data_IF_456785596998
#
_entry.id   IF_456785596998
#
_cell.length_a   1.000
_cell.length_b   1.000
_cell.length_c   1.000
_cell.angle_alpha   90.00
_cell.angle_beta   90.00
_cell.angle_gamma   90.00
#
_symmetry.space_group_name_H-M   'P 1'
#
loop_
_entity.id
_entity.type
_entity.pdbx_description
1 polymer ?
#
# COMPACT_ATOMS: atom_id res chain seq x y z
N UNK A 1 -17.87 31.85 -8.99
CA UNK A 1 -17.19 31.49 -8.64
C UNK A 1 -16.54 31.46 -9.60
N UNK A 2 -15.07 31.71 -9.58
CA UNK A 2 -13.83 31.72 -10.45
C UNK A 2 -13.40 30.68 -10.57
N UNK A 3 -12.92 30.47 -11.80
CA UNK A 3 -12.40 29.25 -11.94
C UNK A 3 -10.99 29.31 -12.82
N UNK A 4 -9.58 28.93 -11.81
CA UNK A 4 -8.50 29.04 -12.64
C UNK A 4 -8.15 27.64 -12.87
N UNK A 5 -7.74 27.07 -14.26
CA UNK A 5 -7.22 25.93 -14.77
C UNK A 5 -5.58 26.27 -15.03
N UNK A 6 -5.27 25.12 -14.43
CA UNK A 6 -3.22 24.97 -14.76
C UNK A 6 -3.91 24.04 -15.74
N UNK A 7 -2.68 24.01 -17.20
CA UNK A 7 -2.32 23.47 -17.93
C UNK A 7 -1.81 21.96 -17.28
N UNK A 8 -1.39 21.41 -18.16
CA UNK A 8 -0.81 19.89 -18.07
C UNK A 8 0.52 20.20 -17.50
N UNK A 9 1.66 21.23 -18.05
CA UNK A 9 3.29 21.16 -17.47
C UNK A 9 3.21 21.69 -16.44
N UNK A 10 1.97 22.89 -15.96
CA UNK A 10 2.14 23.82 -14.51
C UNK A 10 1.68 22.98 -13.93
N UNK A 11 0.43 22.29 -14.12
CA UNK A 11 0.09 20.78 -13.05
C UNK A 11 1.32 19.67 -13.01
N UNK A 12 1.36 19.31 -13.79
CA UNK A 12 2.67 18.65 -13.28
C UNK A 12 3.70 18.56 -13.03
N UNK A 13 4.36 20.30 -12.62
CA UNK A 13 5.54 20.96 -12.08
C UNK A 13 5.23 21.07 -10.78
N UNK A 14 3.57 21.75 -10.32
CA UNK A 14 3.01 21.82 -9.33
C UNK A 14 2.96 20.17 -8.39
N UNK A 15 2.50 19.20 -8.99
CA UNK A 15 3.07 18.06 -8.44
C UNK A 15 4.07 17.70 -7.88
N UNK A 16 5.20 17.69 -8.83
CA UNK A 16 6.39 17.81 -8.33
C UNK A 16 6.97 18.85 -7.07
N UNK A 17 6.60 19.87 -7.25
CA UNK A 17 6.44 20.71 -6.30
C UNK A 17 5.99 20.10 -4.70
N UNK A 18 4.90 19.62 -5.08
CA UNK A 18 4.10 18.86 -3.90
C UNK A 18 4.69 17.83 -3.58
N UNK A 19 5.32 17.14 -4.01
CA UNK A 19 6.35 16.35 -3.63
C UNK A 19 7.76 16.51 -2.97
N UNK A 20 7.97 17.68 -3.03
CA UNK A 20 9.55 17.96 -2.86
C UNK A 20 8.79 18.88 -1.60
N UNK A 21 8.10 19.42 -1.65
CA UNK A 21 7.67 20.14 -0.49
C UNK A 21 6.93 19.15 0.78
N UNK A 22 6.84 18.20 0.38
CA UNK A 22 6.39 16.63 1.43
C UNK A 22 7.85 16.56 1.96
N UNK A 23 8.76 15.79 1.22
CA UNK A 23 9.94 15.51 1.60
C UNK A 23 10.87 16.83 2.55
N UNK A 24 10.46 17.90 2.31
CA UNK A 24 10.98 19.25 2.97
C UNK A 24 10.42 18.77 4.41
N UNK A 25 9.05 18.70 4.44
CA UNK A 25 8.68 19.08 6.12
C UNK A 25 8.51 17.16 6.35
N UNK A 26 8.77 16.34 5.64
CA UNK A 26 9.15 14.76 6.48
C UNK A 26 10.35 15.02 7.07
N UNK A 27 11.75 15.52 6.59
CA UNK A 27 12.54 15.85 7.18
C UNK A 27 12.93 16.62 8.55
N UNK A 28 11.92 17.90 8.52
CA UNK A 28 11.53 18.59 9.68
C UNK A 28 11.15 17.71 10.80
N UNK A 29 9.84 17.51 10.65
CA UNK A 29 8.79 17.17 11.76
C UNK A 29 9.48 15.70 11.90
N UNK A 30 9.92 15.02 12.64
CA UNK A 30 10.02 13.97 13.52
C UNK A 30 8.91 12.99 13.80
N UNK A 31 7.40 13.95 13.99
CA UNK A 31 6.84 12.65 14.27
C UNK A 31 6.17 11.80 12.95
N UNK A 32 5.82 12.42 11.99
CA UNK A 32 5.79 12.36 10.32
C UNK A 32 6.87 11.17 10.23
N UNK A 33 7.81 11.63 10.09
CA UNK A 33 9.00 10.58 9.86
C UNK A 33 8.87 9.17 10.83
N UNK A 34 8.63 9.34 11.97
CA UNK A 34 8.54 8.04 12.80
C UNK A 34 7.41 7.34 12.27
N UNK A 35 6.25 7.54 11.72
CA UNK A 35 4.97 6.79 11.62
C UNK A 35 5.23 6.34 9.93
N UNK A 36 6.30 6.96 9.18
CA UNK A 36 6.39 6.81 7.92
C UNK A 36 5.34 7.07 6.78
N UNK A 37 4.67 8.56 7.16
CA UNK A 37 3.80 9.10 6.34
C UNK A 37 4.21 9.37 5.07
N UNK A 38 3.85 8.98 3.95
CA UNK A 38 4.45 9.18 2.71
C UNK A 38 4.26 10.94 2.62
N UNK A 39 5.51 11.08 1.62
CA UNK A 39 5.88 12.61 1.36
C UNK A 39 4.60 13.09 0.49
N UNK A 40 4.35 12.27 -0.58
CA UNK A 40 3.64 12.78 -1.42
C UNK A 40 1.77 13.46 -0.72
N UNK A 41 1.73 12.27 0.63
CA UNK A 41 0.37 13.39 1.00
C UNK A 41 0.58 14.18 2.34
N UNK A 42 1.80 14.51 2.90
CA UNK A 42 2.05 15.91 3.49
C UNK A 42 1.87 16.77 2.74
N UNK A 43 2.90 16.37 1.22
CA UNK A 43 2.96 17.95 0.45
C UNK A 43 1.65 18.29 0.12
N UNK A 44 0.71 16.99 0.11
CA UNK A 44 -0.69 17.29 -1.21
C UNK A 44 -1.79 17.51 -0.17
N UNK A 45 -1.64 17.33 0.93
CA UNK A 45 -2.28 18.19 2.30
C UNK A 45 -2.15 19.61 2.62
N UNK A 46 -1.03 19.78 2.36
CA UNK A 46 -1.17 21.44 2.34
C UNK A 46 -1.69 21.65 1.13
N UNK A 47 -1.72 21.08 -0.12
CA UNK A 47 -2.39 22.08 -1.58
C UNK A 47 -3.73 21.71 -1.13
N UNK A 48 -4.23 20.64 -0.57
CA UNK A 48 -5.98 20.42 -0.40
C UNK A 48 -6.18 21.56 0.60
N UNK A 49 -5.24 21.98 1.19
CA UNK A 49 -6.02 23.15 2.40
C UNK A 49 -6.05 24.44 1.73
N UNK A 50 -4.98 24.36 1.02
CA UNK A 50 -4.51 25.58 0.03
C UNK A 50 -5.95 26.00 -0.84
N UNK A 51 -5.98 24.54 -1.95
CA UNK A 51 -7.22 24.84 -2.65
C UNK A 51 -8.98 24.96 -1.45
N UNK A 52 -8.88 24.43 -0.75
CA UNK A 52 -9.99 24.29 0.22
C UNK A 52 -9.93 25.75 0.82
N UNK A 53 -9.18 26.57 1.21
CA UNK A 53 -8.69 28.00 1.25
C UNK A 53 -9.50 29.02 0.35
N UNK A 54 -8.98 28.61 -0.96
CA UNK A 54 -9.43 29.61 -2.51
C UNK A 54 -10.72 28.67 -2.26
N UNK A 55 -11.62 27.84 -2.31
CA UNK A 55 -13.02 27.55 -2.66
C UNK A 55 -13.80 28.12 -1.74
N UNK A 56 -13.78 28.33 -0.96
CA UNK A 56 -14.29 29.26 0.61
C UNK A 56 -14.27 30.78 0.26
N UNK A 57 -13.44 31.04 -0.65
CA UNK A 57 -13.36 32.23 -1.11
C UNK A 57 -14.05 32.41 -2.75
N UNK A 58 -14.81 31.48 -3.38
CA UNK A 58 -15.45 31.64 -4.52
C UNK A 58 -14.03 30.97 -5.54
N UNK A 59 -12.91 30.57 -4.96
CA UNK A 59 -11.91 30.38 -6.36
C UNK A 59 -11.68 29.39 -6.38
N UNK A 60 -11.79 28.07 -7.64
CA UNK A 60 -12.00 27.20 -7.71
C UNK A 60 -10.89 26.84 -8.60
N UNK A 61 -10.06 25.98 -7.88
CA UNK A 61 -8.34 25.72 -8.29
C UNK A 61 -8.64 24.33 -9.71
N UNK A 62 -8.36 23.84 -10.60
CA UNK A 62 -8.63 23.00 -11.85
C UNK A 62 -7.11 22.72 -12.17
N UNK A 63 -6.72 21.35 -12.14
CA UNK A 63 -5.66 20.92 -12.51
C UNK A 63 -5.62 20.02 -13.10
N UNK A 64 -5.24 19.83 -15.14
CA UNK A 64 -5.21 19.32 -16.11
C UNK A 64 -3.65 18.14 -15.51
N UNK A 65 -3.73 17.03 -15.65
CA UNK A 65 -3.25 16.02 -14.95
C UNK A 65 -2.86 14.20 -15.54
N UNK A 66 -2.67 14.57 -17.07
CA UNK A 66 -2.78 13.57 -18.02
C UNK A 66 -2.14 11.88 -17.83
N UNK A 67 -1.15 12.66 -16.95
CA UNK A 67 0.24 11.41 -16.42
C UNK A 67 -0.21 10.89 -15.05
N UNK A 68 -1.44 11.25 -14.62
CA UNK A 68 -1.92 10.38 -12.99
C UNK A 68 -1.84 8.89 -13.43
N UNK A 69 -2.52 8.41 -14.63
CA UNK A 69 -2.96 6.97 -14.70
C UNK A 69 -1.72 6.36 -15.20
N UNK A 70 -1.38 7.10 -16.28
CA UNK A 70 0.43 6.58 -16.71
C UNK A 70 1.26 6.15 -15.57
N UNK A 71 1.37 6.90 -14.48
CA UNK A 71 2.31 7.05 -13.18
C UNK A 71 1.90 5.68 -12.20
N UNK A 72 0.50 5.70 -12.20
CA UNK A 72 -0.40 4.84 -11.39
C UNK A 72 -0.01 3.58 -11.77
N UNK A 73 -0.25 3.19 -13.21
CA UNK A 73 0.19 1.55 -14.11
C UNK A 73 1.22 1.53 -13.50
N UNK A 74 2.98 2.57 -14.40
CA UNK A 74 3.92 1.97 -13.80
C UNK A 74 4.68 2.02 -12.82
N UNK A 75 3.42 2.29 -11.91
CA UNK A 75 4.15 1.67 -10.38
C UNK A 75 3.33 0.44 -9.75
N UNK A 76 2.12 0.19 -10.66
CA UNK A 76 1.65 -1.01 -9.97
C UNK A 76 2.17 -2.35 -11.48
N UNK A 77 2.89 -1.54 -12.41
CA UNK A 77 3.52 -2.46 -13.44
C UNK A 77 5.02 -3.16 -12.08
N UNK A 78 5.37 -2.22 -11.41
CA UNK A 78 6.84 -2.58 -10.43
C UNK A 78 6.33 -3.45 -9.31
N UNK A 79 5.57 -3.26 -8.77
CA UNK A 79 4.65 -4.26 -7.97
C UNK A 79 4.90 -5.89 -8.91
N UNK A 80 4.10 -5.97 -9.72
CA UNK A 80 4.27 -7.31 -10.60
C UNK A 80 5.37 -7.39 -11.02
N UNK A 81 6.32 -6.75 -11.47
CA UNK A 81 7.61 -7.52 -11.79
C UNK A 81 8.49 -7.82 -10.91
N UNK A 82 7.95 -7.34 -9.11
CA UNK A 82 8.43 -7.27 -7.83
C UNK A 82 8.17 -8.96 -7.64
N UNK A 83 7.14 -9.48 -8.10
CA UNK A 83 6.46 -10.88 -7.65
C UNK A 83 7.51 -11.64 -8.11
N UNK A 84 8.43 -12.63 -7.41
CA UNK A 84 8.87 -13.78 -7.46
C UNK A 84 8.34 -14.30 -6.83
N UNK A 85 7.98 -15.46 -8.29
CA UNK A 85 7.12 -16.79 -7.82
C UNK A 85 8.04 -17.84 -7.33
N UNK A 86 9.45 -18.16 -7.44
CA UNK A 86 10.98 -18.86 -7.17
C UNK A 86 10.54 -19.12 -5.71
N UNK A 87 10.66 -17.60 -5.08
CA UNK A 87 10.79 -17.61 -3.62
C UNK A 87 9.60 -17.59 -3.01
N UNK A 88 8.64 -17.60 -3.59
CA UNK A 88 7.09 -18.76 -3.03
C UNK A 88 7.20 -19.91 -2.84
N UNK A 89 7.90 -20.11 -3.50
CA UNK A 89 8.37 -21.64 -3.71
C UNK A 89 9.30 -21.99 -2.74
N UNK A 90 10.03 -21.14 -2.91
CA UNK A 90 11.43 -21.58 -1.77
C UNK A 90 11.17 -21.14 0.00
N UNK A 91 10.07 -20.51 0.00
CA UNK A 91 9.37 -19.88 1.07
C UNK A 91 9.26 -21.14 2.57
N UNK A 92 8.59 -22.11 1.96
CA UNK A 92 8.52 -23.37 2.27
C UNK A 92 7.21 -22.92 3.72
N UNK A 93 6.69 -24.30 4.61
CA UNK A 93 5.27 -24.32 5.02
C UNK A 93 5.31 -22.88 5.78
N UNK A 94 6.03 -22.14 6.44
CA UNK A 94 5.93 -21.20 7.68
C UNK A 94 5.36 -20.00 6.41
N UNK A 95 5.72 -19.41 5.39
CA UNK A 95 5.63 -18.49 4.03
C UNK A 95 4.32 -18.79 4.05
N UNK A 96 3.80 -19.75 3.42
CA UNK A 96 2.60 -20.49 3.07
C UNK A 96 1.58 -20.60 4.36
N UNK A 97 1.64 -20.82 5.36
CA UNK A 97 0.39 -20.64 6.42
C UNK A 97 0.75 -18.82 6.80
N UNK A 98 1.31 -17.95 6.56
CA UNK A 98 1.32 -16.44 7.01
C UNK A 98 0.57 -15.96 6.22
N UNK A 99 1.07 -16.38 4.74
CA UNK A 99 0.33 -16.14 3.40
C UNK A 99 -1.27 -16.45 3.57
N UNK A 100 -1.94 -17.66 4.33
CA UNK A 100 -2.66 -18.24 4.17
C UNK A 100 -3.99 -17.35 5.13
N UNK A 101 -2.79 -17.08 6.38
CA UNK A 101 -3.32 -16.84 6.97
C UNK A 101 -3.99 -14.60 7.11
N UNK A 102 -2.60 -14.21 6.09
CA UNK A 102 -3.28 -13.03 5.63
C UNK A 102 -4.20 -12.82 4.60
N UNK A 103 -4.28 -13.79 3.93
CA UNK A 103 -5.52 -14.10 2.56
C UNK A 103 -6.88 -13.90 3.59
N UNK A 104 -6.67 -14.97 4.91
CA UNK A 104 -8.25 -15.15 5.27
C UNK A 104 -8.74 -13.87 6.49
N UNK A 105 -7.36 -12.98 6.50
CA UNK A 105 -7.25 -11.67 6.77
C UNK A 105 -8.45 -10.75 6.27
N UNK A 106 -7.47 -10.81 5.07
CA UNK A 106 -8.29 -9.47 4.22
C UNK A 106 -9.73 -10.23 3.89
N UNK A 107 -10.24 -11.09 3.58
CA UNK A 107 -11.83 -11.72 3.57
C UNK A 107 -12.34 -11.34 4.50
N UNK A 108 -12.09 -11.33 5.81
CA UNK A 108 -12.60 -10.53 7.11
C UNK A 108 -12.95 -9.43 7.29
N UNK A 109 -11.70 -8.74 6.78
CA UNK A 109 -11.51 -7.50 6.63
C UNK A 109 -12.62 -6.96 6.46
N UNK A 110 -13.03 -7.03 4.74
CA UNK A 110 -13.76 -6.69 3.94
C UNK A 110 -14.69 -6.90 4.34
N UNK A 111 -15.42 -8.19 4.83
CA UNK A 111 -16.73 -8.32 5.35
C UNK A 111 -17.35 -7.76 6.02
N UNK A 112 -16.20 -7.46 7.45
CA UNK A 112 -16.14 -5.91 8.73
C UNK A 112 -16.81 -5.06 8.22
N UNK A 113 -15.96 -4.40 6.86
CA UNK A 113 -15.86 -2.99 6.64
C UNK A 113 -17.56 -3.01 5.28
N UNK A 114 -17.39 -3.95 4.85
CA UNK A 114 -19.09 -4.20 4.51
C UNK A 114 -20.14 -3.90 5.25
N UNK A 115 -19.87 -5.16 6.12
CA UNK A 115 -21.36 -5.01 6.90
C UNK A 115 -21.23 -3.73 7.74
N UNK A 116 -20.20 -2.94 8.27
CA UNK A 116 -20.44 -1.74 9.13
C UNK A 116 -20.84 -0.38 8.05
N UNK A 117 -20.59 -0.81 6.57
CA UNK A 117 -21.07 0.55 5.77
C UNK A 117 -22.69 0.18 5.47
N UNK A 118 -23.19 -1.35 5.85
CA UNK A 118 -24.51 -1.07 5.79
C UNK A 118 -25.45 -0.75 6.69
N UNK A 119 -24.81 -1.23 8.09
CA UNK A 119 -25.36 -0.99 9.25
C UNK A 119 -25.35 0.69 9.12
N UNK A 120 -24.78 1.72 8.85
CA UNK A 120 -24.46 2.84 8.87
C UNK A 120 -24.75 3.44 8.04
N UNK A 121 -26.06 2.94 7.36
CA UNK A 121 -26.62 3.52 5.92
C UNK A 121 -25.50 4.25 4.94
N UNK A 122 -24.28 3.58 4.55
CA UNK A 122 -23.34 4.29 3.63
C UNK A 122 -23.28 3.16 2.43
N UNK A 123 -22.63 3.57 1.36
CA UNK A 123 -22.31 2.85 0.54
C UNK A 123 -21.41 1.67 0.73
N UNK A 124 -22.05 0.67 0.42
CA UNK A 124 -21.01 -0.93 0.81
C UNK A 124 -19.65 -0.60 0.26
N UNK A 125 -19.35 -0.05 -1.32
CA UNK A 125 -17.96 -0.09 -1.02
C UNK A 125 -17.34 0.91 -0.45
N UNK A 126 -17.79 2.17 0.14
CA UNK A 126 -16.73 2.72 1.17
C UNK A 126 -16.43 1.93 2.16
N UNK A 127 -17.69 0.62 2.64
CA UNK A 127 -16.11 -0.34 3.33
C UNK A 127 -15.37 -0.98 3.25
N UNK A 128 -15.18 -1.04 1.73
CA UNK A 128 -13.98 -1.49 1.39
C UNK A 128 -13.02 -1.15 1.12
N UNK A 129 -13.51 0.34 0.67
CA UNK A 129 -12.36 1.66 1.14
C UNK A 129 -11.77 1.70 2.12
N UNK A 130 -13.01 1.73 3.08
CA UNK A 130 -12.62 1.85 4.95
C UNK A 130 -11.96 0.30 5.23
N UNK A 131 -11.83 -0.62 4.44
CA UNK A 131 -11.68 -1.72 4.90
C UNK A 131 -9.83 -2.36 4.32
N UNK A 132 -9.97 -3.03 3.46
CA UNK A 132 -8.78 -4.11 3.20
C UNK A 132 -8.21 -2.83 1.81
N UNK A 133 -8.51 -2.35 0.97
CA UNK A 133 -8.29 -1.69 0.07
C UNK A 133 -7.15 -0.30 0.78
N UNK A 134 -7.31 0.22 1.55
CA UNK A 134 -6.61 1.03 2.30
C UNK A 134 -5.46 0.56 3.90
N UNK A 135 -6.43 -0.35 4.56
CA UNK A 135 -5.61 -0.90 5.46
C UNK A 135 -4.83 -1.74 5.56
N UNK A 136 -4.89 -2.98 4.12
CA UNK A 136 -4.17 -3.65 3.97
C UNK A 136 -3.56 -3.44 2.61
N UNK A 137 -4.05 -2.50 1.86
CA UNK A 137 -3.07 -2.14 0.21
C UNK A 137 -2.46 -0.75 0.38
N UNK A 138 -2.59 0.31 1.46
CA UNK A 138 -1.82 1.46 1.65
C UNK A 138 -2.48 2.35 0.39
N UNK A 139 -1.65 3.72 0.65
CA UNK A 139 -2.31 4.69 -0.04
C UNK A 139 -2.32 4.72 -2.10
N UNK A 140 -1.15 3.37 -1.89
CA UNK A 140 -0.99 3.48 -3.72
C UNK A 140 -2.73 2.64 -4.36
N UNK A 141 -2.62 1.91 -3.46
CA UNK A 141 -4.19 0.70 -3.85
C UNK A 141 -5.14 1.28 -3.64
N UNK A 142 -4.95 2.29 -2.74
CA UNK A 142 -5.76 3.24 -2.08
C UNK A 142 -6.40 4.18 -3.04
N UNK A 143 -5.76 4.77 -3.58
CA UNK A 143 -6.22 5.93 -4.51
C UNK A 143 -6.18 5.38 -6.12
N UNK A 144 -5.64 4.36 -6.05
CA UNK A 144 -6.05 3.53 -7.63
C UNK A 144 -7.48 3.13 -7.73
N UNK A 145 -7.84 2.83 -6.48
CA UNK A 145 -9.06 1.64 -6.36
C UNK A 145 -9.92 3.37 -6.12
N UNK A 146 -9.66 4.24 -5.58
CA UNK A 146 -10.49 5.37 -5.09
C UNK A 146 -10.71 5.94 -6.87
N UNK A 147 -9.99 6.25 -7.97
CA UNK A 147 -10.16 6.72 -9.42
C UNK A 147 -10.97 5.71 -9.97
N UNK A 148 -10.89 4.12 -9.82
CA UNK A 148 -11.90 3.40 -10.29
C UNK A 148 -13.23 3.54 -9.47
N UNK A 149 -13.43 4.24 -8.37
CA UNK A 149 -14.96 3.88 -7.30
C UNK A 149 -15.40 5.30 -8.36
N UNK A 150 -14.87 6.47 -8.01
CA UNK A 150 -14.78 7.04 -8.65
C UNK A 150 -15.44 7.72 -10.10
N UNK A 151 -14.44 6.77 -10.48
CA UNK A 151 -15.18 7.01 -12.39
C UNK A 151 -16.30 6.18 -13.10
N UNK A 152 -16.01 4.57 -12.49
CA UNK A 152 -17.14 3.95 -12.72
C UNK A 152 -18.15 3.40 -11.86
N UNK A 153 -18.24 4.16 -10.69
CA UNK A 153 -19.14 3.65 -9.36
C UNK A 153 -19.91 5.28 -9.08
N UNK A 154 -19.19 5.85 -9.61
CA UNK A 154 -19.74 7.65 -9.49
C UNK A 154 -20.22 7.32 -7.39
N UNK A 155 -18.45 7.02 -7.22
CA UNK A 155 -18.23 7.51 -5.41
C UNK A 155 -17.26 8.78 -5.26
N UNK A 156 -17.70 10.13 -5.40
CA UNK A 156 -16.86 11.03 -6.15
C UNK A 156 -15.92 11.54 -4.55
N UNK A 157 -16.49 10.94 -3.21
CA UNK A 157 -15.22 11.04 -2.41
C UNK A 157 -14.30 10.26 -1.95
N UNK A 158 -14.46 9.04 -3.06
CA UNK A 158 -13.72 7.78 -2.90
C UNK A 158 -12.17 8.08 -2.47
N UNK A 159 -11.15 9.17 -2.87
CA UNK A 159 -10.01 10.00 -2.93
C UNK A 159 -9.71 9.76 -1.72
N UNK A 160 -10.83 10.88 -1.17
CA UNK A 160 -10.78 11.80 0.19
C UNK A 160 -10.28 10.79 1.64
N UNK A 161 -11.76 9.51 1.56
CA UNK A 161 -12.24 8.51 2.08
C UNK A 161 -10.80 7.81 2.04
N UNK A 162 -10.23 7.05 0.80
CA UNK A 162 -9.21 6.61 0.70
C UNK A 162 -7.70 7.20 1.50
N UNK A 163 -7.87 8.25 1.16
CA UNK A 163 -6.03 8.70 1.97
C UNK A 163 -6.65 9.07 3.50
N UNK A 164 -8.38 9.44 3.68
CA UNK A 164 -8.27 9.34 5.47
C UNK A 164 -7.71 7.88 6.10
N UNK A 165 -8.42 6.97 5.31
CA UNK A 165 -8.11 5.61 6.13
C UNK A 165 -6.72 5.07 5.74
N UNK A 166 -5.51 5.10 4.95
CA UNK A 166 -5.00 5.00 4.97
C UNK A 166 -4.10 5.42 5.62
N UNK A 167 -3.74 6.42 6.16
CA UNK A 167 -3.67 7.65 7.26
C UNK A 167 -3.50 7.13 8.27
N UNK A 168 -4.80 6.89 8.57
CA UNK A 168 -5.10 6.30 9.88
C UNK A 168 -4.76 5.17 10.24
N UNK A 169 -4.96 4.21 8.74
CA UNK A 169 -4.24 2.61 9.58
C UNK A 169 -2.61 2.78 9.79
N UNK A 170 -1.93 3.23 8.70
CA UNK A 170 -0.41 3.32 9.12
C UNK A 170 -0.51 3.72 10.14
N UNK A 171 -0.55 5.06 10.55
CA UNK A 171 -0.46 5.48 12.56
C UNK A 171 -0.97 4.14 13.81
N UNK A 172 -2.18 3.79 12.99
CA UNK A 172 -2.69 2.91 14.21
C UNK A 172 -1.66 1.47 14.24
N UNK A 173 -1.62 0.87 13.35
CA UNK A 173 -0.82 -0.02 12.79
C UNK A 173 0.16 0.08 13.16
N UNK A 174 1.34 0.94 12.88
CA UNK A 174 2.49 1.26 13.69
C UNK A 174 2.59 1.40 15.57
N UNK A 175 1.41 1.91 15.96
CA UNK A 175 1.36 2.00 17.62
C UNK A 175 1.11 0.69 17.94
N UNK A 176 0.09 0.00 17.21
CA UNK A 176 -0.67 -1.47 18.25
C UNK A 176 0.13 -2.55 18.05
N UNK A 177 1.00 -2.45 16.84
CA UNK A 177 1.90 -4.20 16.39
C UNK A 177 2.63 -4.47 17.35
N UNK A 178 3.26 -3.70 17.46
CA UNK A 178 4.38 -3.44 18.93
C UNK A 178 4.18 -4.09 20.18
N UNK A 179 3.25 -3.29 20.66
CA UNK A 179 2.52 -3.73 22.15
C UNK A 179 1.75 -5.14 21.85
N UNK A 180 1.14 -5.38 20.56
CA UNK A 180 0.74 -6.76 20.57
C UNK A 180 1.56 -7.91 20.23
N UNK A 181 2.75 -7.68 20.02
CA UNK A 181 3.78 -8.90 19.67
C UNK A 181 4.30 -8.83 20.93
N UNK A 182 4.68 -7.83 21.97
CA UNK A 182 5.55 -7.82 23.24
C UNK A 182 4.29 -8.45 24.00
N UNK A 183 3.17 -8.19 24.20
CA UNK A 183 1.91 -8.94 24.90
C UNK A 183 2.21 -10.64 24.90
N UNK A 184 2.36 -10.91 23.20
CA UNK A 184 2.40 -11.92 22.96
C UNK A 184 3.35 -13.26 23.75
N UNK A 185 5.30 -12.14 23.35
CA UNK A 185 5.92 -12.67 24.61
C UNK A 185 5.56 -12.72 25.71
N UNK A 186 5.57 -11.42 26.21
CA UNK A 186 5.47 -11.83 28.01
C UNK A 186 4.47 -12.84 28.62
N UNK A 187 3.33 -13.24 27.77
CA UNK A 187 2.01 -13.86 27.89
C UNK A 187 2.81 -15.08 27.91
N UNK A 188 3.70 -15.60 26.83
CA UNK A 188 3.98 -16.79 26.63
C UNK A 188 5.06 -17.33 26.81
N UNK A 189 5.88 -16.38 27.52
CA UNK A 189 7.71 -16.61 28.60
C UNK A 189 8.29 -16.83 27.17
N UNK A 190 8.19 -16.27 26.14
CA UNK A 190 8.64 -16.49 24.59
C UNK A 190 10.34 -16.25 24.94
N UNK A 191 11.35 -16.67 24.31
CA UNK A 191 12.93 -16.24 23.89
C UNK A 191 13.34 -16.38 22.55
N UNK A 192 13.95 -15.43 22.19
CA UNK A 192 14.77 -15.33 20.81
C UNK A 192 15.65 -16.78 20.54
N UNK A 193 15.77 -17.46 20.19
CA UNK A 193 16.53 -19.11 19.63
C UNK A 193 18.32 -18.13 18.90
N UNK A 194 17.74 -17.42 18.33
CA UNK A 194 18.61 -17.10 17.69
C UNK A 194 19.90 -16.66 18.60
N UNK A 195 20.07 -16.34 19.19
CA UNK A 195 21.27 -15.83 19.95
C UNK A 195 22.49 -16.72 20.22
N UNK A 196 22.65 -18.05 19.96
CA UNK A 196 24.11 -18.93 19.35
C UNK A 196 24.55 -17.94 17.71
N UNK A 197 24.34 -17.77 17.21
CA UNK A 197 24.76 -16.96 15.91
C UNK A 197 24.87 -15.27 16.26
N UNK A 198 25.30 -14.58 16.95
CA UNK A 198 25.35 -13.48 17.39
C UNK A 198 26.59 -12.70 16.80
N UNK A 199 27.50 -13.89 15.51
CA UNK A 199 28.39 -12.84 14.67
C UNK A 199 27.97 -13.46 13.07
N UNK A 200 27.15 -14.17 12.58
CA UNK A 200 27.31 -14.31 10.96
C UNK A 200 25.93 -14.22 10.26
N UNK A 201 24.76 -13.19 11.07
CA UNK A 201 23.78 -13.67 10.70
C UNK A 201 23.21 -11.78 11.90
N UNK A 202 23.61 -10.84 11.40
CA UNK A 202 23.10 -9.78 11.12
C UNK A 202 22.72 -9.88 9.88
N UNK A 203 21.05 -10.29 9.66
CA UNK A 203 20.89 -10.18 7.94
C UNK A 203 21.45 -8.91 7.85
N UNK A 204 22.43 -8.47 6.77
CA UNK A 204 22.93 -7.61 6.09
C UNK A 204 21.40 -7.14 5.77
N UNK A 205 20.96 -6.52 6.39
CA UNK A 205 20.49 -4.88 6.17
C UNK A 205 20.48 -5.00 4.61
N UNK A 206 19.95 -4.65 4.01
CA UNK A 206 20.28 -4.34 2.76
C UNK A 206 20.28 -3.04 3.45
N UNK A 207 21.37 -2.43 3.59
CA UNK A 207 22.14 -1.75 3.50
C UNK A 207 22.40 -1.55 1.76
N UNK A 208 21.53 -0.94 1.16
CA UNK A 208 21.50 -0.20 -0.08
C UNK A 208 22.66 0.64 0.05
N UNK A 209 23.71 -0.11 0.06
CA UNK A 209 24.60 0.68 1.10
C UNK A 209 26.29 0.08 0.78
N UNK A 210 26.14 -0.86 0.15
CA UNK A 210 27.46 -0.32 -0.78
C UNK A 210 26.40 0.20 -1.93
N UNK A 211 26.85 1.53 -2.02
CA UNK A 211 26.58 2.45 -3.27
C UNK A 211 27.19 1.81 -4.42
N UNK A 212 27.11 0.46 -5.15
CA UNK A 212 26.87 0.72 -6.58
C UNK A 212 26.23 1.61 -6.98
N UNK A 213 27.06 2.43 -7.57
CA UNK A 213 26.46 4.30 -7.99
C UNK A 213 25.24 3.92 -8.53
N UNK A 214 24.22 4.91 -8.82
CA UNK A 214 23.10 4.96 -9.42
C UNK A 214 24.04 4.90 -10.92
N UNK A 215 23.37 3.96 -11.33
CA UNK A 215 23.48 3.72 -12.88
C UNK A 215 22.17 4.07 -13.74
N UNK A 216 22.69 5.58 -14.33
CA UNK A 216 21.18 6.71 -14.78
C UNK A 216 20.81 5.62 -16.24
N UNK A 217 21.32 4.82 -16.78
CA UNK A 217 20.91 3.81 -17.72
C UNK A 217 20.05 2.80 -17.52
N UNK A 218 20.66 1.78 -16.01
CA UNK A 218 19.57 1.17 -15.15
C UNK A 218 18.72 1.85 -14.94
N UNK A 219 18.26 3.30 -14.56
CA UNK A 219 16.97 3.72 -14.03
C UNK A 219 15.83 4.28 -15.57
N UNK A 220 16.98 4.45 -16.54
CA UNK A 220 16.21 4.86 -17.80
C UNK A 220 15.38 3.62 -18.48
N UNK A 221 16.79 2.29 -17.97
CA UNK A 221 15.59 0.80 -18.71
C UNK A 221 14.44 0.71 -17.74
N UNK A 222 14.60 0.69 -16.13
CA UNK A 222 13.64 0.64 -15.67
C UNK A 222 12.34 1.38 -16.32
N UNK A 223 12.84 2.57 -16.11
CA UNK A 223 11.98 3.78 -16.27
C UNK A 223 10.63 2.96 -17.23
N UNK A 224 11.83 2.98 -18.83
CA UNK A 224 11.08 2.68 -20.28
C UNK A 224 10.36 1.54 -19.75
N UNK A 225 10.98 0.29 -19.05
CA UNK A 225 10.01 -0.77 -19.23
C UNK A 225 8.96 -0.78 -18.15
N UNK A 226 8.76 0.05 -17.49
CA UNK A 226 7.63 0.19 -16.91
C UNK A 226 6.49 1.06 -17.11
N UNK A 227 7.44 2.19 -18.32
CA UNK A 227 6.01 2.73 -19.37
C UNK A 227 5.57 2.10 -20.40
N UNK A 228 6.27 1.13 -20.89
CA UNK A 228 6.14 0.12 -22.35
C UNK A 228 5.21 -0.76 -21.50
N UNK A 229 5.09 -1.37 -20.16
CA UNK A 229 3.85 -2.04 -19.78
C UNK A 229 2.46 -1.62 -19.10
N UNK A 230 2.95 -0.67 -18.49
CA UNK A 230 1.53 0.67 -18.53
C UNK A 230 1.25 1.00 -19.43
N UNK A 231 1.66 1.28 -21.11
CA UNK A 231 0.79 1.67 -22.50
C UNK A 231 0.27 -0.18 -23.07
N UNK A 232 0.97 -1.12 -22.51
CA UNK A 232 0.53 -2.36 -22.84
C UNK A 232 -0.50 -2.56 -22.29
N UNK A 233 -0.59 -2.36 -20.70
CA UNK A 233 -1.82 -2.43 -20.16
C UNK A 233 -2.99 -1.73 -20.29
N UNK A 234 -3.15 -0.72 -20.72
CA UNK A 234 -3.75 0.17 -21.44
C UNK A 234 -4.48 -0.23 -22.49
N UNK A 235 -3.77 -0.60 -23.61
CA UNK A 235 -4.09 -1.36 -24.65
C UNK A 235 -5.20 -2.46 -24.58
N UNK A 236 -4.07 -3.59 -23.54
CA UNK A 236 -4.84 -4.96 -23.07
C UNK A 236 -6.23 -4.27 -22.30
N UNK A 237 -6.69 -3.63 -21.66
CA UNK A 237 -7.78 -3.57 -20.84
C UNK A 237 -8.39 -2.47 -22.20
N UNK A 238 -8.46 -2.10 -22.68
CA UNK A 238 -9.42 -1.60 -23.87
C UNK A 238 -9.95 -2.86 -25.07
N UNK A 239 -8.92 -3.72 -25.46
CA UNK A 239 -9.06 -4.90 -25.73
C UNK A 239 -10.39 -5.97 -25.17
N UNK A 240 -9.74 -6.21 -23.93
CA UNK A 240 -10.70 -6.78 -23.25
C UNK A 240 -11.88 -6.28 -22.28
N UNK A 241 -11.45 -5.01 -22.23
CA UNK A 241 -13.34 -4.17 -21.38
C UNK A 241 -14.52 -4.74 -22.26
N UNK A 242 -14.22 -4.78 -23.64
CA UNK A 242 -15.43 -5.46 -24.46
C UNK A 242 -15.89 -6.66 -24.08
N UNK A 243 -15.28 -7.44 -23.50
CA UNK A 243 -15.70 -8.68 -22.61
C UNK A 243 -16.76 -8.48 -21.58
N UNK A 244 -17.50 -9.48 -21.25
CA UNK A 244 -18.73 -9.26 -20.18
C UNK A 244 -17.44 -9.80 -18.85
N UNK A 245 -16.56 -10.80 -18.94
CA UNK A 245 -15.67 -11.43 -17.90
C UNK A 245 -14.90 -10.42 -17.38
N UNK A 246 -14.76 -9.47 -18.33
CA UNK A 246 -13.21 -8.64 -17.69
C UNK A 246 -14.02 -7.10 -17.72
N UNK A 247 -14.80 -6.73 -17.90
CA UNK A 247 -15.99 -5.53 -17.73
C UNK A 247 -15.14 -4.82 -16.90
N UNK A 248 -15.34 -5.24 -15.02
CA UNK A 248 -15.22 -4.66 -14.15
C UNK A 248 -13.35 -4.90 -13.88
N UNK A 249 -12.90 -5.31 -14.58
CA UNK A 249 -11.74 -5.49 -14.62
C UNK A 249 -10.61 -4.01 -13.92
N UNK A 250 -10.14 -3.58 -13.06
CA UNK A 250 -9.58 -2.55 -13.44
C UNK A 250 -7.88 -2.52 -14.58
N UNK A 251 -7.76 -1.05 -15.17
CA UNK A 251 -6.69 -0.71 -16.23
C UNK A 251 -5.28 -1.37 -14.94
N UNK A 252 -5.24 -1.29 -13.91
CA UNK A 252 -3.94 -1.42 -13.13
C UNK A 252 -3.75 -3.02 -12.92
N UNK A 253 -4.68 -3.74 -12.82
CA UNK A 253 -4.71 -5.38 -12.71
C UNK A 253 -3.44 -5.71 -13.69
N UNK A 254 -4.24 -5.24 -15.19
CA UNK A 254 -3.74 -5.67 -16.32
C UNK A 254 -1.56 -5.60 -16.11
N UNK A 255 -1.57 -3.74 -15.51
CA UNK A 255 -0.04 -3.90 -15.12
C UNK A 255 0.18 -4.53 -14.66
N UNK A 256 -0.34 -5.33 -13.14
CA UNK A 256 0.02 -5.81 -12.26
C UNK A 256 0.44 -7.32 -13.05
N UNK A 257 -0.52 -7.79 -13.42
CA UNK A 257 -0.54 -9.53 -14.51
C UNK A 257 0.42 -9.49 -15.54
N UNK A 258 0.81 -8.45 -16.07
CA UNK A 258 1.95 -8.05 -17.61
C UNK A 258 3.18 -8.13 -16.54
N UNK A 259 3.52 -7.37 -15.21
CA UNK A 259 4.74 -7.46 -14.42
C UNK A 259 4.84 -8.70 -14.20
N UNK A 260 3.76 -9.65 -13.61
CA UNK A 260 3.95 -10.71 -13.14
C UNK A 260 4.37 -11.80 -13.67
N UNK A 261 3.38 -12.01 -15.39
CA UNK A 261 4.31 -12.31 -16.30
C UNK A 261 5.40 -12.34 -16.87
N UNK A 262 5.53 -10.77 -17.44
CA UNK A 262 7.00 -10.70 -18.15
C UNK A 262 8.50 -11.08 -17.06
N UNK A 263 7.72 -10.21 -15.66
CA UNK A 263 9.08 -10.93 -14.78
C UNK A 263 9.40 -11.98 -14.66
N UNK A 264 8.77 -12.77 -14.52
CA UNK A 264 9.39 -14.63 -14.68
C UNK A 264 9.24 -15.09 -15.56
N UNK A 265 9.38 -14.66 -16.98
CA UNK A 265 10.47 -14.71 -17.79
C UNK A 265 11.87 -15.12 -17.59
N UNK A 266 12.20 -16.67 -17.33
CA UNK A 266 13.42 -16.72 -17.05
C UNK A 266 14.39 -15.87 -17.65
N UNK A 267 14.41 -15.86 -18.91
CA UNK A 267 16.01 -14.55 -19.60
C UNK A 267 15.74 -13.69 -18.47
N UNK A 268 14.44 -12.57 -18.48
CA UNK A 268 13.96 -11.37 -18.46
C UNK A 268 14.15 -11.50 -16.99
N UNK A 269 13.93 -12.46 -16.36
CA UNK A 269 14.09 -12.40 -14.96
C UNK A 269 15.62 -12.24 -14.26
N UNK A 270 16.56 -13.11 -14.52
CA UNK A 270 18.04 -12.39 -14.51
C UNK A 270 18.33 -11.13 -15.22
N UNK A 271 17.48 -10.68 -15.94
CA UNK A 271 17.94 -9.20 -16.26
C UNK A 271 17.61 -8.24 -15.56
N UNK A 272 16.05 -8.30 -14.92
CA UNK A 272 15.75 -8.12 -13.75
C UNK A 272 16.30 -7.92 -12.35
N UNK A 273 16.99 -9.06 -12.31
CA UNK A 273 17.57 -9.19 -10.93
C UNK A 273 18.78 -8.36 -10.77
N UNK A 274 19.22 -7.94 -11.80
CA UNK A 274 20.47 -7.33 -11.58
C UNK A 274 19.85 -5.62 -11.79
N UNK A 275 18.54 -5.09 -12.30
CA UNK A 275 18.38 -4.08 -11.99
C UNK A 275 16.66 -3.74 -11.13
N UNK A 276 16.76 -4.46 -9.98
CA UNK A 276 15.71 -4.86 -9.07
C UNK A 276 15.31 -3.60 -8.42
N UNK A 277 16.38 -2.85 -7.52
CA UNK A 277 16.75 -2.04 -6.78
C UNK A 277 16.14 -0.24 -7.34
N UNK A 278 16.40 -0.66 -9.10
CA UNK A 278 16.62 0.64 -9.85
C UNK A 278 15.00 0.81 -10.13
N UNK A 279 14.20 -0.57 -10.39
CA UNK A 279 12.84 -0.29 -11.16
C UNK A 279 11.95 -0.42 -9.62
N UNK A 280 12.72 -0.59 -8.62
CA UNK A 280 11.66 -0.59 -7.07
C UNK A 280 11.91 1.09 -7.15
N UNK A 281 13.15 1.70 -7.03
CA UNK A 281 13.18 3.21 -6.99
C UNK A 281 12.27 3.91 -7.89
N UNK A 282 11.99 3.61 -9.73
CA UNK A 282 11.31 4.21 -9.86
C UNK A 282 10.00 4.21 -10.04
N UNK A 283 9.53 2.85 -9.43
CA UNK A 283 8.47 2.21 -9.05
C UNK A 283 8.54 3.75 -7.75
N UNK A 284 8.40 3.54 -7.03
CA UNK A 284 8.62 4.48 -5.84
C UNK A 284 8.03 5.95 -6.29
N UNK A 285 9.18 6.27 -7.05
CA UNK A 285 8.99 7.57 -7.50
C UNK A 285 7.72 8.01 -9.05
N UNK A 286 7.40 6.69 -9.07
CA UNK A 286 6.18 6.91 -10.03
C UNK A 286 5.20 6.90 -8.94
N UNK A 287 4.78 6.27 -8.10
CA UNK A 287 3.72 6.25 -7.20
C UNK A 287 3.39 7.79 -6.50
N UNK A 288 5.31 7.94 -6.77
CA UNK A 288 5.30 9.71 -5.33
C UNK A 288 4.45 10.56 -6.64
N UNK A 289 4.38 10.51 -7.32
CA UNK A 289 4.20 11.52 -8.06
C UNK A 289 3.03 11.19 -8.93
N UNK A 290 2.11 10.26 -9.18
CA UNK A 290 0.62 9.68 -8.75
C UNK A 290 0.40 9.96 -7.61
N UNK A 291 0.79 9.90 -6.28
CA UNK A 291 -0.10 10.55 -5.37
C UNK A 291 -0.20 11.76 -5.16
N UNK A 292 0.78 12.40 -5.35
CA UNK A 292 1.06 14.00 -5.50
C UNK A 292 -0.14 14.54 -6.29
N UNK A 293 -0.41 14.31 -7.73
CA UNK A 293 -1.45 14.39 -8.82
C UNK A 293 -2.86 13.99 -8.33
N UNK A 294 -3.22 12.87 -7.36
CA UNK A 294 -4.16 12.43 -6.91
C UNK A 294 -4.80 13.32 -6.09
N UNK A 295 -3.60 13.86 -5.43
CA UNK A 295 -3.88 14.58 -3.64
C UNK A 295 -4.03 16.45 -4.34
N UNK A 296 -3.66 16.58 -5.85
CA UNK A 296 -4.60 17.83 -5.95
C UNK A 296 -5.36 17.90 -6.09
N UNK A 297 -6.32 16.79 -6.41
CA UNK A 297 -7.80 16.90 -6.93
C UNK A 297 -8.30 16.58 -5.29
N UNK A 298 -8.02 16.44 -4.60
CA UNK A 298 -8.67 16.40 -3.26
C UNK A 298 -9.27 17.51 -2.38
N UNK A 299 -10.43 17.49 -2.52
CA UNK A 299 -11.80 18.08 -1.68
C UNK A 299 -12.03 17.90 -0.27
N UNK A 300 -11.48 17.98 0.74
CA UNK A 300 -11.73 18.37 2.39
C UNK A 300 -12.77 18.26 2.57
N UNK A 301 -13.39 19.16 1.67
CA UNK A 301 -15.30 19.66 2.47
C UNK A 301 -15.66 18.51 2.06
N UNK A 302 -16.04 17.74 1.22
CA UNK A 302 -16.41 16.43 1.19
C UNK A 302 -16.64 15.72 2.28
N UNK A 303 -15.40 15.25 2.89
CA UNK A 303 -14.87 14.32 4.07
C UNK A 303 -16.52 14.47 5.45
N UNK A 304 -16.45 15.74 5.42
CA UNK A 304 -16.88 16.03 6.77
C UNK A 304 -18.03 15.15 7.30
N UNK A 305 -19.14 14.79 6.36
CA UNK A 305 -20.73 14.30 6.74
C UNK A 305 -19.97 12.85 6.89
N UNK A 306 -19.10 12.36 6.42
CA UNK A 306 -18.80 11.02 6.35
C UNK A 306 -17.50 10.54 7.81
N UNK A 307 -16.91 11.48 7.96
CA UNK A 307 -16.12 11.46 9.36
C UNK A 307 -16.54 10.50 10.27
N UNK A 308 -17.49 10.24 10.99
CA UNK A 308 -18.10 9.84 12.06
C UNK A 308 -18.05 8.44 11.94
N UNK A 309 -18.99 8.38 10.65
CA UNK A 309 -19.39 7.00 10.18
C UNK A 309 -18.05 6.12 9.70
N UNK A 310 -17.27 7.11 8.96
CA UNK A 310 -15.84 6.28 8.81
C UNK A 310 -14.71 5.82 9.80
N UNK A 311 -14.91 6.72 10.87
CA UNK A 311 -14.24 6.71 11.90
C UNK A 311 -14.48 5.67 13.22
N UNK A 312 -16.21 5.25 12.97
CA UNK A 312 -16.57 4.26 13.61
C UNK A 312 -16.02 2.93 13.08
N UNK A 313 -16.27 2.73 11.54
CA UNK A 313 -16.06 1.65 10.93
C UNK A 313 -14.69 1.17 11.30
N UNK A 314 -13.38 2.26 11.13
CA UNK A 314 -12.12 2.18 11.36
C UNK A 314 -12.01 2.03 12.89
N UNK A 315 -12.44 2.21 13.61
CA UNK A 315 -11.95 1.59 15.21
C UNK A 315 -12.78 0.04 15.30
N UNK A 316 -13.73 -0.29 14.80
CA UNK A 316 -13.95 -1.43 14.27
C UNK A 316 -12.69 -2.37 13.96
N UNK A 317 -12.13 -1.91 12.61
CA UNK A 317 -11.17 -2.51 11.62
C UNK A 317 -9.93 -2.63 13.04
N UNK A 318 -9.40 -1.89 13.76
CA UNK A 318 -8.43 -2.24 14.86
C UNK A 318 -8.80 -2.99 15.68
N UNK A 319 -9.83 -3.44 16.24
CA UNK A 319 -10.29 -4.15 17.44
C UNK A 319 -10.58 -5.54 16.45
N UNK A 320 -11.37 -5.96 15.29
CA UNK A 320 -10.79 -6.93 14.76
C UNK A 320 -9.75 -7.29 14.20
N UNK A 321 -8.88 -6.05 13.34
CA UNK A 321 -7.29 -7.02 13.55
C UNK A 321 -6.39 -7.02 14.31
N UNK A 322 -6.46 -6.52 16.25
CA UNK A 322 -6.22 -6.81 17.20
C UNK A 322 -6.51 -8.20 17.69
N UNK A 323 -7.72 -8.77 17.39
CA UNK A 323 -8.40 -9.97 18.05
C UNK A 323 -8.14 -11.23 16.91
N UNK A 324 -8.40 -10.79 15.12
CA UNK A 324 -7.46 -11.62 14.63
C UNK A 324 -6.28 -12.15 14.48
N UNK A 325 -5.44 -11.30 14.92
CA UNK A 325 -3.68 -11.54 14.97
C UNK A 325 -3.79 -12.07 16.43
N UNK A 326 -3.79 -12.02 17.33
CA UNK A 326 -4.26 -12.40 18.47
C UNK A 326 -4.08 -14.08 18.53
N UNK A 327 -5.68 -14.17 17.95
CA UNK A 327 -6.24 -15.66 18.01
C UNK A 327 -6.12 -16.08 16.84
N UNK A 328 -6.36 -15.85 15.75
CA UNK A 328 -5.50 -16.73 14.39
C UNK A 328 -4.13 -17.01 13.91
N UNK A 329 -3.43 -15.31 13.47
CA UNK A 329 -2.70 -15.40 12.98
C UNK A 329 -1.07 -16.39 14.36
N UNK A 330 -0.92 -15.29 15.48
CA UNK A 330 -0.30 -16.21 16.66
C UNK A 330 -0.26 -17.69 16.60
N UNK A 331 -1.75 -17.81 16.77
CA UNK A 331 -1.82 -19.89 16.76
C UNK A 331 -1.69 -20.61 15.74
N UNK A 332 -1.65 -19.84 14.44
CA UNK A 332 -1.42 -20.46 13.44
C UNK A 332 -0.23 -20.53 12.61
N UNK A 333 0.64 -19.70 13.00
CA UNK A 333 2.47 -19.36 12.99
C UNK A 333 2.86 -20.15 13.78
N UNK A 334 2.45 -21.56 14.91
CA UNK A 334 3.18 -22.00 15.94
C UNK A 334 3.34 -21.60 17.29
N UNK A 335 2.56 -20.12 18.09
CA UNK A 335 2.95 -20.01 19.06
C UNK A 335 4.92 -18.92 19.72
N UNK A 336 5.49 -19.05 18.57
CA UNK A 336 6.58 -18.71 18.51
C UNK A 336 7.38 -17.18 19.05
N UNK A 337 8.40 -17.16 19.34
CA UNK A 337 8.64 -16.28 19.24
C UNK A 337 8.96 -15.50 18.09
N UNK A 338 8.78 -16.05 17.03
CA UNK A 338 8.62 -15.46 15.49
C UNK A 338 7.38 -15.49 15.23
N UNK A 339 6.91 -16.42 15.89
CA UNK A 339 5.03 -16.03 15.48
C UNK A 339 4.70 -14.69 15.97
N UNK A 340 5.15 -14.15 17.49
CA UNK A 340 5.05 -13.17 18.08
C UNK A 340 5.19 -11.85 17.12
N UNK A 341 6.98 -12.02 16.53
CA UNK A 341 7.13 -10.91 15.64
C UNK A 341 6.30 -10.61 14.79
N UNK A 342 6.35 -11.86 14.07
CA UNK A 342 5.75 -12.12 12.47
C UNK A 342 4.50 -11.30 12.96
N UNK A 343 3.00 -11.62 13.96
CA UNK A 343 1.79 -11.02 14.30
C UNK A 343 2.10 -9.51 14.40
N UNK A 344 3.12 -9.23 15.74
CA UNK A 344 3.29 -7.48 15.27
C UNK A 344 3.96 -7.21 13.90
N UNK A 345 4.09 -7.66 12.78
CA UNK A 345 4.24 -7.24 11.63
C UNK A 345 3.04 -7.06 10.44
N UNK A 346 1.94 -8.55 11.13
CA UNK A 346 0.77 -8.34 10.52
C UNK A 346 0.01 -7.25 11.17
N UNK A 347 -0.43 -7.20 12.31
CA UNK A 347 -0.98 -5.77 12.63
C UNK A 347 -0.39 -4.65 12.09
N UNK A 348 0.98 -4.01 11.80
CA UNK A 348 1.57 -3.14 10.79
C UNK A 348 1.19 -3.39 9.32
N UNK A 349 1.54 -4.49 8.93
CA UNK A 349 0.73 -4.39 7.37
C UNK A 349 -0.68 -3.91 6.97
N UNK A 350 -1.51 -5.12 8.10
CA UNK A 350 -3.03 -5.27 7.75
C UNK A 350 -3.82 -4.03 8.28
N UNK A 351 -3.05 -3.15 8.90
CA UNK A 351 -3.24 -1.81 9.30
C UNK A 351 -2.65 -0.80 9.12
N UNK A 352 -2.06 -0.97 7.42
CA UNK A 352 -1.00 0.29 7.02
C UNK A 352 -0.71 -0.29 5.79
N UNK A 353 0.88 -0.14 5.85
CA UNK A 353 1.51 -1.01 4.61
C UNK A 353 2.96 -1.81 5.38
N UNK A 354 3.76 -2.03 4.02
CA UNK A 354 4.76 -2.93 4.56
C UNK A 354 6.15 -2.18 5.54
N UNK A 355 6.05 -0.69 5.41
CA UNK A 355 6.43 0.00 6.00
C UNK A 355 6.46 -0.05 7.58
N UNK A 356 5.38 -0.13 7.58
CA UNK A 356 4.74 0.20 8.95
C UNK A 356 4.89 -1.29 9.63
N UNK A 357 4.84 -2.35 8.74
CA UNK A 357 5.20 -4.03 9.47
C UNK A 357 6.78 -3.70 9.94
N UNK A 358 7.44 -3.56 9.18
CA UNK A 358 8.87 -3.46 9.31
C UNK A 358 9.69 -2.15 10.85
N UNK A 359 8.40 -1.53 10.95
CA UNK A 359 8.58 -0.77 11.94
C UNK A 359 8.40 -1.46 13.43
N UNK A 360 7.57 -2.15 13.23
CA UNK A 360 7.05 -3.05 14.53
C UNK A 360 7.24 -4.23 14.14
N UNK A 361 8.92 -4.91 13.48
CA UNK A 361 9.67 -5.97 13.62
C UNK A 361 10.81 -5.77 14.03
N UNK A 362 11.14 -4.42 13.95
CA UNK A 362 12.39 -3.23 14.33
C UNK A 362 12.12 -3.26 16.07
N UNK A 363 10.56 -2.65 16.35
CA UNK A 363 10.83 -1.72 17.08
C UNK A 363 10.74 -3.30 18.49
N UNK A 364 10.10 -4.48 17.95
CA UNK A 364 10.67 -5.69 19.19
C UNK A 364 11.64 -6.58 18.81
N UNK A 365 12.56 -6.67 18.13
CA UNK A 365 13.67 -7.64 17.82
C UNK A 365 14.68 -6.43 18.42
N UNK A 366 14.81 -5.32 18.20
CA UNK A 366 15.85 -4.40 18.86
C UNK A 366 15.84 -4.13 20.36
N UNK A 367 14.56 -5.22 21.13
CA UNK A 367 14.85 -5.15 22.56
C UNK A 367 15.05 -6.68 23.09
N UNK A 368 14.31 -7.78 21.98
CA UNK A 368 14.16 -9.23 22.40
C UNK A 368 14.77 -9.99 21.77
N UNK A 369 15.58 -9.50 20.77
CA UNK A 369 16.53 -10.20 20.07
C UNK A 369 16.06 -10.47 18.88
N UNK A 370 16.83 -10.53 17.48
CA UNK A 370 16.75 -10.81 16.37
C UNK A 370 15.20 -12.02 15.71
N UNK A 371 15.12 -12.31 14.88
CA UNK A 371 13.80 -13.39 14.02
C UNK A 371 14.17 -12.86 13.20
N UNK A 372 14.76 -13.89 12.47
CA UNK A 372 15.48 -14.23 10.66
C UNK A 372 14.35 -14.56 10.30
N UNK A 373 12.93 -15.72 10.66
CA UNK A 373 12.21 -15.73 10.38
C UNK A 373 11.26 -14.70 9.71
N UNK A 374 11.03 -13.80 10.91
CA UNK A 374 9.88 -13.11 10.60
C UNK A 374 10.51 -11.73 9.05
N UNK A 375 11.97 -11.22 9.83
CA UNK A 375 12.31 -10.84 8.45
C UNK A 375 12.59 -11.02 7.06
N UNK A 376 12.33 -12.46 6.92
CA UNK A 376 12.10 -13.32 5.97
C UNK A 376 11.07 -13.27 5.24
N UNK A 377 9.65 -13.74 6.15
CA UNK A 377 8.31 -14.12 5.77
C UNK A 377 7.55 -12.89 5.52
N UNK A 378 7.31 -12.02 6.39
CA UNK A 378 6.78 -10.76 6.46
C UNK A 378 6.42 -9.54 5.33
N UNK A 379 8.15 -9.71 5.09
CA UNK A 379 8.27 -8.30 4.05
C UNK A 379 7.06 -9.09 2.50
N UNK A 380 8.04 -10.52 2.25
CA UNK A 380 7.74 -10.82 0.99
C UNK A 380 5.85 -11.28 0.80
N UNK A 381 5.41 -11.44 1.88
CA UNK A 381 3.85 -11.33 1.90
C UNK A 381 3.39 -9.86 1.84
N UNK A 382 3.53 -8.98 2.48
CA UNK A 382 3.13 -7.93 2.85
C UNK A 382 3.68 -7.09 1.32
N UNK A 383 4.91 -6.90 1.26
CA UNK A 383 5.02 -6.00 -0.29
C UNK A 383 4.64 -6.82 -1.53
N UNK A 384 4.28 -7.82 -1.65
CA UNK A 384 3.84 -8.48 -3.30
C UNK A 384 2.89 -9.47 -2.69
N UNK A 385 2.51 -10.30 -2.12
CA UNK A 385 1.72 -11.54 -2.30
C UNK A 385 0.42 -10.99 -1.87
N UNK A 386 0.18 -9.67 -0.79
CA UNK A 386 -0.62 -9.39 -0.68
C UNK A 386 -1.51 -8.08 -1.26
N UNK A 387 -0.76 -7.35 -1.82
CA UNK A 387 -1.40 -6.52 -2.82
C UNK A 387 -2.12 -7.51 -3.84
N UNK A 388 -1.72 -8.27 -4.84
CA UNK A 388 -2.58 -9.76 -5.57
C UNK A 388 -3.12 -10.27 -5.07
N UNK A 389 -3.49 -11.17 -3.98
CA UNK A 389 -4.07 -11.45 -3.31
C UNK A 389 -5.32 -10.64 -2.54
N UNK A 390 -5.22 -9.41 -2.11
CA UNK A 390 -6.22 -8.40 -1.75
C UNK A 390 -7.05 -7.58 -3.39
N UNK A 391 -6.20 -7.43 -4.21
CA UNK A 391 -6.84 -7.32 -5.52
C UNK A 391 -7.75 -7.96 -6.04
N UNK A 392 -7.70 -9.33 -6.17
CA UNK A 392 -8.60 -10.63 -6.43
C UNK A 392 -9.90 -10.92 -5.51
N UNK A 393 -9.05 -10.60 -4.14
CA UNK A 393 -10.37 -10.44 -3.07
C UNK A 393 -11.41 -9.60 -3.42
N UNK A 394 -10.99 -7.96 -3.98
CA UNK A 394 -11.58 -6.55 -3.63
C UNK A 394 -12.40 -6.81 -4.49
N UNK A 395 -11.80 -7.27 -6.20
CA UNK A 395 -12.56 -8.07 -7.14
C UNK A 395 -13.86 -9.02 -7.22
N UNK A 396 -13.50 -10.17 -6.31
CA UNK A 396 -14.56 -10.69 -5.65
C UNK A 396 -16.02 -9.93 -5.25
N UNK A 397 -15.69 -9.22 -4.33
CA UNK A 397 -16.63 -8.40 -3.40
C UNK A 397 -17.26 -7.74 -4.36
N UNK A 398 -16.64 -6.87 -5.44
CA UNK A 398 -17.44 -5.90 -6.31
C UNK A 398 -18.10 -6.59 -7.38
N UNK A 399 -17.60 -7.52 -7.61
CA UNK A 399 -18.11 -9.15 -8.82
C UNK A 399 -19.62 -9.20 -8.10
N UNK A 400 -20.07 -9.45 -6.45
CA UNK A 400 -20.90 -9.96 -5.67
C UNK A 400 -21.83 -9.15 -5.41
N UNK A 401 -21.46 -7.59 -5.54
CA UNK A 401 -22.42 -5.87 -4.90
C UNK A 401 -23.35 -5.74 -5.88
N UNK A 402 -22.89 -6.08 -7.16
CA UNK A 402 -23.19 -6.09 -8.60
C UNK A 402 -23.93 -7.24 -9.37
#
# INVERSE_FOLDING_TARGET
MSTFSFNATISFTIAIAVLFLGLAILKRVKLLAKYHIPAPIIGGIVVALLTTACHLHGIDLVFDLPLKTTLMLMFFASVGYSANLALLRHGGKVLFAFLFCATLFIVFQDVVGLALAKVLNLDPMLGLLAGSITLSGGHGTGAAWASIFAEQFHIDDALEIAMACATFGLVVGGIFGGPLGKKLIQNNELASFDETEHSKYIPKQQRHGQTKGISPAKWLTSGALLLVSSLCAQQLHQLLSSYELFKFVPNFVYAIALGVIVGNISGIQKALDKSRSELNQVGNLTLGLFLSMALMELKLWNLLDLALPLLAILMAQILFTLLFVYWVTFRVMGRSYDAAVMSAGHVGFGMGATPTAMMNLNAITSHYGPSTQAYFVVPLVGAFFIDIVNLAIIQTYIALLN
#
